data_IF_156528778054
#
_entry.id   IF_156528778054
#
_cell.length_a   1.000
_cell.length_b   1.000
_cell.length_c   1.000
_cell.angle_alpha   90.00
_cell.angle_beta   90.00
_cell.angle_gamma   90.00
#
_symmetry.space_group_name_H-M   'P 1'
#
loop_
_entity.id
_entity.type
_entity.pdbx_description
1 polymer ?
#
# COMPACT_ATOMS: atom_id res chain seq x y z
N UNK A 1 -18.78 17.53 7.28
CA UNK A 1 -18.91 16.10 7.42
C UNK A 1 -17.63 15.92 7.95
N UNK A 2 -17.45 15.13 8.94
CA UNK A 2 -16.14 14.18 9.67
C UNK A 2 -15.43 13.41 8.24
N UNK A 3 -13.71 13.12 8.17
CA UNK A 3 -13.12 12.22 8.02
C UNK A 3 -13.54 10.65 7.80
N UNK A 4 -14.04 10.72 9.15
CA UNK A 4 -14.58 8.72 9.06
C UNK A 4 -15.88 9.09 8.22
N UNK A 5 -16.85 9.80 8.02
CA UNK A 5 -17.96 9.37 7.59
C UNK A 5 -17.70 9.35 6.29
N UNK A 6 -17.05 10.15 5.70
CA UNK A 6 -16.24 10.30 4.27
C UNK A 6 -15.80 9.01 3.50
N UNK A 7 -14.89 8.34 4.44
CA UNK A 7 -14.01 7.55 4.24
C UNK A 7 -14.95 6.35 3.69
N UNK A 8 -16.10 6.10 4.89
CA UNK A 8 -17.33 5.20 5.23
C UNK A 8 -18.07 5.20 3.37
N UNK A 9 -18.26 6.26 3.27
CA UNK A 9 -19.06 6.45 2.17
C UNK A 9 -18.11 6.11 0.80
N UNK A 10 -17.06 6.70 0.72
CA UNK A 10 -16.51 6.07 -0.59
C UNK A 10 -16.30 4.99 -0.44
N UNK A 11 -15.83 4.23 0.62
CA UNK A 11 -15.97 2.37 0.04
C UNK A 11 -17.43 2.02 -0.08
N UNK A 12 -18.33 2.38 1.26
CA UNK A 12 -19.69 2.19 0.57
C UNK A 12 -19.64 2.20 -0.65
N UNK A 13 -19.93 3.15 -1.59
CA UNK A 13 -19.97 3.58 -3.17
C UNK A 13 -19.44 2.15 -3.59
N UNK A 14 -17.77 2.03 -3.57
CA UNK A 14 -17.25 0.78 -4.35
C UNK A 14 -17.70 -0.20 -3.84
N UNK A 15 -17.73 -0.48 -2.53
CA UNK A 15 -18.51 -1.91 -2.35
C UNK A 15 -19.99 -1.90 -2.81
N UNK A 16 -20.83 -1.00 -2.59
CA UNK A 16 -21.94 -0.90 -3.25
C UNK A 16 -22.26 -1.30 -4.62
N UNK A 17 -21.44 -0.76 -5.81
CA UNK A 17 -21.31 -0.98 -7.07
C UNK A 17 -20.97 -2.63 -6.98
N UNK A 18 -20.52 -3.12 -6.35
CA UNK A 18 -20.19 -4.78 -6.55
C UNK A 18 -21.44 -5.47 -6.27
N UNK A 19 -22.76 -5.00 -5.57
CA UNK A 19 -23.55 -5.18 -5.22
C UNK A 19 -25.17 -5.91 -6.11
N UNK A 20 -24.90 -5.51 -7.27
CA UNK A 20 -25.94 -6.39 -8.53
C UNK A 20 -26.49 -7.47 -7.88
N UNK A 21 -28.07 -7.51 -8.27
CA UNK A 21 -28.61 -8.61 -7.61
C UNK A 21 -27.99 -10.08 -8.85
N UNK A 22 -27.73 -11.33 -7.35
CA UNK A 22 -27.80 -12.46 -8.14
C UNK A 22 -27.90 -13.03 -9.57
N UNK A 23 -29.26 -12.51 -10.20
CA UNK A 23 -29.62 -12.39 -11.09
C UNK A 23 -29.16 -11.88 -12.64
N UNK A 24 -28.48 -10.73 -11.70
CA UNK A 24 -27.39 -9.91 -13.08
C UNK A 24 -25.81 -10.37 -13.05
N UNK A 25 -25.40 -11.51 -12.30
CA UNK A 25 -24.18 -12.56 -12.36
C UNK A 25 -24.67 -13.11 -14.14
N UNK A 26 -25.31 -13.46 -14.60
CA UNK A 26 -25.52 -14.30 -15.90
C UNK A 26 -25.45 -13.03 -17.18
N UNK A 27 -25.59 -11.77 -17.00
CA UNK A 27 -25.51 -10.50 -17.83
C UNK A 27 -24.37 -10.30 -17.43
N UNK A 28 -23.08 -10.65 -17.11
CA UNK A 28 -21.66 -9.81 -16.69
C UNK A 28 -20.97 -9.52 -18.02
N UNK A 29 -21.64 -10.26 -18.73
CA UNK A 29 -20.85 -10.03 -20.31
C UNK A 29 -21.62 -8.30 -21.45
N UNK A 30 -22.25 -7.88 -20.10
CA UNK A 30 -22.53 -6.42 -20.79
C UNK A 30 -21.87 -5.45 -19.74
N UNK A 31 -20.62 -5.03 -21.05
CA UNK A 31 -20.05 -3.78 -19.80
C UNK A 31 -21.06 -2.97 -19.13
N UNK A 32 -21.37 -3.08 -17.85
CA UNK A 32 -21.62 -1.53 -17.50
C UNK A 32 -20.96 -1.01 -17.62
N UNK A 33 -22.40 0.19 -18.44
CA UNK A 33 -21.39 1.82 -18.53
C UNK A 33 -21.35 2.60 -17.39
N UNK A 34 -19.99 2.33 -16.69
CA UNK A 34 -19.75 3.21 -15.94
C UNK A 34 -20.47 4.96 -15.40
N UNK A 35 -20.99 4.93 -16.99
CA UNK A 35 -21.43 6.37 -16.80
C UNK A 35 -22.73 6.67 -16.49
N UNK A 36 -23.66 5.61 -16.51
CA UNK A 36 -25.04 5.14 -15.51
C UNK A 36 -25.41 4.79 -14.26
N UNK A 37 -24.20 4.68 -13.34
CA UNK A 37 -23.98 4.62 -12.30
C UNK A 37 -24.87 5.80 -11.45
N UNK A 38 -26.39 6.03 -10.57
CA UNK A 38 -26.06 6.89 -9.78
C UNK A 38 -26.32 6.64 -8.20
N UNK A 39 -24.86 6.88 -8.22
CA UNK A 39 -24.04 7.01 -7.20
C UNK A 39 -25.02 7.82 -6.02
N UNK A 40 -25.60 8.70 -5.28
CA UNK A 40 -26.42 9.17 -4.74
C UNK A 40 -27.52 7.41 -4.35
N UNK A 41 -28.06 7.12 -5.47
CA UNK A 41 -29.45 6.43 -5.14
C UNK A 41 -28.53 4.86 -4.39
N UNK A 42 -27.32 4.29 -5.04
CA UNK A 42 -26.19 3.50 -4.36
C UNK A 42 -26.14 3.85 -3.06
N UNK A 43 -25.23 4.93 -2.71
CA UNK A 43 -25.57 5.37 -1.41
C UNK A 43 -26.22 5.24 -0.41
N UNK A 44 -27.71 5.30 -0.84
CA UNK A 44 -29.17 5.51 -0.26
C UNK A 44 -29.72 4.11 0.17
N UNK A 45 -29.18 3.24 -0.85
CA UNK A 45 -29.85 1.84 -0.88
C UNK A 45 -29.01 1.12 0.55
N UNK A 46 -29.97 1.80 1.70
CA UNK A 46 -29.19 1.04 2.98
C UNK A 46 -30.54 -0.40 3.10
N UNK A 47 -30.98 -0.79 2.42
CA UNK A 47 -32.09 -2.21 2.78
C UNK A 47 -31.71 -3.21 1.59
N UNK A 48 -30.01 -2.62 0.97
CA UNK A 48 -30.08 -3.46 -0.36
C UNK A 48 -28.89 -5.18 0.76
N UNK A 49 -29.64 -6.26 0.46
CA UNK A 49 -28.93 -7.30 0.78
C UNK A 49 -27.97 -8.20 -0.25
N UNK A 50 -27.38 -8.94 0.27
CA UNK A 50 -26.33 -9.52 -0.22
C UNK A 50 -24.86 -9.85 -0.08
N UNK A 51 -23.78 -10.43 -0.87
CA UNK A 51 -22.24 -10.42 0.51
C UNK A 51 -21.67 -9.89 -0.76
N UNK A 52 -20.15 -9.32 0.17
CA UNK A 52 -19.38 -8.15 -0.52
C UNK A 52 -17.97 -9.31 -0.06
N UNK A 53 -17.27 -10.14 -0.91
CA UNK A 53 -16.33 -10.68 -0.39
C UNK A 53 -15.37 -9.44 -0.81
N UNK A 54 -14.07 -9.22 0.49
CA UNK A 54 -12.84 -8.26 0.19
C UNK A 54 -11.58 -9.07 0.48
N UNK A 55 -11.45 -8.85 -0.39
CA UNK A 55 -9.83 -9.27 -0.74
C UNK A 55 -8.68 -8.35 -0.31
N UNK A 56 -7.86 -8.78 0.48
CA UNK A 56 -6.79 -8.04 0.79
C UNK A 56 -5.53 -9.03 1.51
N UNK A 57 -4.24 -7.83 1.69
CA UNK A 57 -3.45 -8.41 2.69
C UNK A 57 -2.87 -8.00 4.16
N UNK A 58 -3.67 -6.85 4.34
CA UNK A 58 -3.38 -6.51 5.49
C UNK A 58 -3.51 -7.55 6.65
N UNK A 59 -3.24 -8.08 7.23
CA UNK A 59 -3.12 -9.29 8.13
C UNK A 59 -2.63 -9.05 9.66
N UNK A 60 -2.13 -7.91 9.57
CA UNK A 60 -0.90 -7.42 11.05
C UNK A 60 -1.15 -6.18 11.33
N UNK A 61 -0.79 -5.74 12.75
CA UNK A 61 -0.51 -4.52 13.11
C UNK A 61 -1.73 -3.35 12.88
N UNK A 62 -1.39 -2.16 12.75
CA UNK A 62 -2.13 -1.08 12.14
C UNK A 62 -2.68 -1.47 10.51
N UNK A 63 -2.43 -2.22 9.95
CA UNK A 63 -2.85 -2.30 8.21
C UNK A 63 -4.66 -3.42 9.02
N UNK A 64 -4.45 -4.01 9.35
CA UNK A 64 -5.16 -5.11 10.17
C UNK A 64 -6.19 -3.87 10.58
N UNK A 65 -5.74 -3.08 11.58
CA UNK A 65 -6.75 -2.65 12.23
C UNK A 65 -7.85 -1.47 11.24
N UNK A 66 -7.15 -0.74 10.57
CA UNK A 66 -7.46 0.04 9.46
C UNK A 66 -8.39 -0.67 8.74
N UNK A 67 -8.59 -1.79 7.96
CA UNK A 67 -9.38 -2.52 7.17
C UNK A 67 -10.18 -3.18 8.19
N UNK A 68 -10.40 -3.74 9.25
CA UNK A 68 -11.17 -3.49 9.93
C UNK A 68 -12.19 -2.83 10.26
N UNK A 69 -11.94 -1.58 10.44
CA UNK A 69 -12.20 -0.55 10.71
C UNK A 69 -13.30 0.37 9.98
N UNK A 70 -12.68 -0.13 8.31
CA UNK A 70 -13.39 0.26 6.94
C UNK A 70 -14.51 -0.53 7.13
N UNK A 71 -14.35 -2.28 7.09
CA UNK A 71 -15.41 -3.35 6.86
C UNK A 71 -16.70 -3.06 7.61
N UNK A 72 -16.17 -2.48 9.17
CA UNK A 72 -17.04 -2.94 10.37
C UNK A 72 -17.85 -1.09 9.75
N UNK A 73 -16.79 -0.16 9.63
CA UNK A 73 -17.76 1.00 8.73
C UNK A 73 -18.83 1.08 7.39
N UNK A 74 -19.11 -0.36 6.75
CA UNK A 74 -19.50 -0.45 6.04
C UNK A 74 -20.31 -1.56 6.45
N UNK A 75 -20.36 -2.44 7.00
CA UNK A 75 -21.60 -3.46 7.79
C UNK A 75 -22.24 -2.46 8.75
N UNK A 76 -21.86 -1.16 9.33
CA UNK A 76 -22.70 -0.35 10.41
C UNK A 76 -23.81 0.46 9.35
N UNK A 77 -23.25 0.73 7.56
CA UNK A 77 -24.11 1.26 7.16
C UNK A 77 -25.04 0.53 6.08
N UNK A 78 -24.30 -0.77 5.88
CA UNK A 78 -25.63 -1.61 5.29
C UNK A 78 -25.58 -2.84 5.99
N UNK A 79 -26.55 -3.15 7.00
CA UNK A 79 -26.75 -4.05 8.19
C UNK A 79 -26.87 -5.32 7.38
N UNK A 80 -27.91 -5.49 6.13
CA UNK A 80 -27.94 -6.54 5.47
C UNK A 80 -27.28 -7.04 4.10
N UNK A 81 -26.10 -6.29 4.39
CA UNK A 81 -24.92 -6.57 3.33
C UNK A 81 -23.92 -7.25 4.09
N UNK A 82 -23.94 -8.54 3.97
CA UNK A 82 -22.45 -9.25 4.55
C UNK A 82 -21.23 -9.55 3.90
N UNK A 83 -20.12 -7.89 4.70
CA UNK A 83 -18.98 -8.11 4.32
C UNK A 83 -18.11 -9.08 4.54
N UNK A 84 -17.54 -9.82 4.08
CA UNK A 84 -16.35 -11.02 3.76
C UNK A 84 -14.81 -10.72 3.95
N UNK A 85 -14.19 -10.43 4.95
CA UNK A 85 -13.37 -10.02 4.43
C UNK A 85 -12.34 -11.49 4.34
N UNK A 86 -11.83 -11.47 3.55
CA UNK A 86 -10.54 -12.40 3.20
C UNK A 86 -9.24 -12.38 2.79
N UNK A 87 -8.76 -12.30 4.53
CA UNK A 87 -7.58 -11.86 4.43
C UNK A 87 -6.74 -12.88 3.99
N UNK A 88 -5.47 -13.03 3.24
CA UNK A 88 -4.50 -13.50 2.30
C UNK A 88 -3.10 -13.10 2.96
N UNK A 89 -2.31 -13.50 3.89
CA UNK A 89 -1.14 -13.06 4.29
C UNK A 89 0.05 -13.23 3.31
N UNK A 90 0.88 -12.06 3.09
CA UNK A 90 2.22 -12.14 2.43
C UNK A 90 2.58 -10.73 2.13
N UNK A 91 3.65 -10.12 2.33
CA UNK A 91 4.04 -8.77 2.28
C UNK A 91 3.62 -8.48 0.45
N UNK A 92 3.38 -6.68 0.26
CA UNK A 92 2.77 -6.77 -0.69
C UNK A 92 2.37 -6.96 -1.88
N UNK A 93 1.06 -8.17 -1.07
CA UNK A 93 -0.35 -8.83 -1.66
C UNK A 93 0.01 -10.08 -2.83
N UNK A 94 1.71 -10.45 -3.09
CA UNK A 94 1.78 -10.88 -3.90
C UNK A 94 0.90 -12.55 -3.88
N UNK A 95 0.56 -13.09 -2.72
CA UNK A 95 -0.18 -14.05 -2.32
C UNK A 95 -2.00 -13.80 -3.22
N UNK A 96 -2.13 -13.00 -2.47
CA UNK A 96 -3.66 -11.86 -2.34
C UNK A 96 -3.33 -12.18 -4.30
N UNK A 97 -2.89 -11.45 -4.59
CA UNK A 97 -2.82 -10.89 -6.01
C UNK A 97 -2.88 -12.35 -6.92
N UNK A 98 -2.44 -13.26 -6.78
CA UNK A 98 -2.44 -14.80 -7.12
C UNK A 98 -3.63 -15.18 -7.42
N UNK A 99 -4.03 -15.57 -6.02
CA UNK A 99 -5.68 -15.94 -5.93
C UNK A 99 -6.98 -15.04 -6.88
N UNK A 100 -6.61 -13.76 -6.62
CA UNK A 100 -7.25 -12.91 -7.26
C UNK A 100 -7.42 -13.13 -8.81
N UNK A 101 -6.17 -13.04 -9.55
CA UNK A 101 -5.98 -13.73 -10.77
C UNK A 101 -6.91 -15.26 -10.98
N UNK A 102 -6.98 -16.11 -10.25
CA UNK A 102 -7.37 -17.56 -10.40
C UNK A 102 -8.62 -17.32 -10.30
N UNK A 103 -9.05 -16.34 -8.92
CA UNK A 103 -10.74 -16.24 -8.93
C UNK A 103 -11.17 -15.73 -10.54
N UNK A 104 -10.76 -14.76 -10.69
CA UNK A 104 -11.09 -14.31 -12.12
C UNK A 104 -10.99 -15.03 -13.74
N UNK A 105 -10.24 -15.82 -13.88
CA UNK A 105 -9.94 -17.03 -14.86
C UNK A 105 -11.17 -17.80 -14.27
N UNK A 106 -11.43 -18.35 -13.43
CA UNK A 106 -12.64 -19.55 -13.21
C UNK A 106 -13.57 -18.88 -12.90
N UNK A 107 -14.03 -17.16 -13.67
CA UNK A 107 -15.17 -16.52 -13.87
C UNK A 107 -16.05 -16.49 -12.18
N UNK A 108 -14.93 -16.20 -11.25
CA UNK A 108 -15.27 -16.13 -10.20
C UNK A 108 -14.85 -14.58 -9.51
N UNK A 109 -14.97 -13.74 -10.19
CA UNK A 109 -14.00 -12.20 -9.50
C UNK A 109 -14.48 -12.01 -8.26
N UNK A 110 -13.82 -11.22 -7.35
CA UNK A 110 -14.27 -10.46 -6.03
C UNK A 110 -15.07 -9.61 -6.44
N UNK A 111 -15.75 -9.39 -5.47
CA UNK A 111 -16.79 -8.15 -5.49
C UNK A 111 -15.55 -6.55 -5.29
N UNK A 112 -15.00 -6.73 -4.34
CA UNK A 112 -13.31 -5.91 -4.12
C UNK A 112 -12.20 -6.61 -3.98
N UNK A 113 -11.19 -5.97 -3.91
CA UNK A 113 -9.56 -6.23 -3.77
C UNK A 113 -8.50 -5.40 -3.73
N UNK A 114 -7.83 -5.58 -2.70
CA UNK A 114 -6.36 -4.05 -3.00
C UNK A 114 -5.93 -4.87 -3.62
N UNK A 115 -5.15 -4.05 -4.28
CA UNK A 115 -3.94 -3.65 -5.34
C UNK A 115 -3.31 -1.91 -5.16
N UNK A 116 -1.67 -2.61 -5.53
CA UNK A 116 -1.30 -0.79 -5.48
C UNK A 116 -1.91 -0.41 -7.45
N UNK A 117 -1.43 0.91 -6.90
CA UNK A 117 -2.15 1.67 -8.37
C UNK A 117 -0.68 1.56 -9.26
N UNK A 118 -0.73 2.38 -9.86
CA UNK A 118 -0.29 2.23 -11.09
C UNK A 118 0.13 0.96 -12.36
N UNK A 119 1.54 0.31 -12.34
CA UNK A 119 1.18 -1.06 -13.30
C UNK A 119 0.56 -2.16 -12.76
N UNK A 120 0.19 -2.06 -11.75
CA UNK A 120 -0.03 -3.44 -11.46
C UNK A 120 -1.99 -3.29 -11.48
N UNK A 121 -2.36 -2.53 -11.78
CA UNK A 121 -3.88 -2.47 -12.14
C UNK A 121 -3.94 -3.02 -13.44
N UNK A 122 -2.47 -2.52 -14.70
CA UNK A 122 -2.58 -2.74 -16.20
C UNK A 122 -3.45 -3.90 -16.45
N UNK A 123 -2.67 -5.09 -16.16
CA UNK A 123 -3.31 -6.45 -16.26
C UNK A 123 -4.91 -7.26 -15.99
N UNK A 124 -5.59 -5.82 -15.15
CA UNK A 124 -6.94 -6.55 -14.88
C UNK A 124 -7.63 -5.33 -16.16
N UNK A 125 -7.06 -4.74 -16.36
CA UNK A 125 -8.16 -3.61 -18.15
C UNK A 125 -8.45 -4.64 -18.90
N UNK A 126 -7.33 -5.76 -19.36
CA UNK A 126 -7.75 -6.87 -20.24
C UNK A 126 -9.02 -7.46 -20.10
N UNK A 127 -9.32 -7.42 -18.54
CA UNK A 127 -10.40 -8.62 -18.12
C UNK A 127 -11.28 -8.44 -18.42
N UNK A 128 -11.86 -6.90 -18.71
CA UNK A 128 -13.22 -6.11 -18.61
C UNK A 128 -13.92 -6.76 -17.20
N UNK A 129 -13.23 -7.04 -16.53
CA UNK A 129 -13.99 -7.11 -15.18
C UNK A 129 -13.82 -6.18 -14.32
N UNK A 130 -12.66 -5.01 -14.27
CA UNK A 130 -12.57 -3.86 -13.56
C UNK A 130 -14.05 -3.07 -13.68
N UNK A 131 -14.30 -2.56 -12.76
CA UNK A 131 -15.81 -1.25 -13.01
C UNK A 131 -14.97 -0.16 -12.72
N UNK A 132 -15.48 0.97 -13.42
CA UNK A 132 -14.85 2.73 -13.50
C UNK A 132 -15.38 3.14 -13.00
N UNK A 133 -14.49 3.62 -12.02
CA UNK A 133 -14.67 4.73 -10.62
C UNK A 133 -14.78 6.08 -11.03
N UNK A 134 -14.63 6.49 -12.03
CA UNK A 134 -14.61 7.79 -12.31
C UNK A 134 -15.91 8.71 -11.40
N UNK A 135 -16.86 8.28 -11.82
CA UNK A 135 -18.01 9.13 -10.83
C UNK A 135 -18.20 8.73 -9.33
N UNK A 136 -17.13 7.83 -9.11
CA UNK A 136 -17.43 7.64 -7.35
C UNK A 136 -16.55 8.51 -6.91
N UNK A 137 -14.99 9.44 -7.91
CA UNK A 137 -14.06 10.00 -7.46
C UNK A 137 -14.58 11.36 -7.78
N UNK A 138 -15.48 11.52 -8.77
CA UNK A 138 -16.02 12.96 -8.70
C UNK A 138 -16.80 13.41 -7.57
N UNK A 139 -18.11 12.51 -7.49
CA UNK A 139 -18.97 12.41 -5.79
C UNK A 139 -18.08 12.74 -4.75
N UNK A 140 -17.41 11.70 -4.51
CA UNK A 140 -16.70 12.14 -3.47
C UNK A 140 -15.47 12.95 -3.52
N UNK A 141 -15.30 13.77 -4.45
CA UNK A 141 -14.17 14.66 -4.53
C UNK A 141 -12.93 14.16 -4.72
N UNK A 142 -12.21 13.22 -4.78
CA UNK A 142 -11.56 12.58 -4.23
C UNK A 142 -10.22 13.37 -4.47
N UNK A 143 -10.00 13.65 -5.78
CA UNK A 143 -8.62 14.36 -6.16
C UNK A 143 -8.58 15.71 -5.88
N UNK A 144 -9.63 16.15 -5.68
CA UNK A 144 -9.04 17.65 -5.28
C UNK A 144 -8.88 17.56 -3.50
N UNK A 145 -8.68 16.22 -2.94
CA UNK A 145 -7.94 16.35 -1.65
C UNK A 145 -7.21 15.36 -1.32
N UNK A 146 -6.73 14.56 -2.78
CA UNK A 146 -5.56 13.88 -3.02
C UNK A 146 -4.33 14.84 -2.76
N UNK A 147 -3.43 13.91 -2.24
CA UNK A 147 -1.89 14.46 -2.00
C UNK A 147 -1.43 14.30 -3.72
N UNK A 148 -0.87 15.50 -4.41
CA UNK A 148 0.26 15.74 -5.61
C UNK A 148 0.36 14.46 -6.13
N UNK A 149 0.23 14.06 -7.37
CA UNK A 149 0.86 13.14 -7.91
C UNK A 149 -0.33 11.72 -7.46
N UNK A 150 -0.73 11.45 -6.41
CA UNK A 150 -1.42 10.39 -6.41
C UNK A 150 -3.17 10.09 -7.60
N UNK A 151 -3.66 11.31 -7.82
CA UNK A 151 -4.64 10.98 -8.66
C UNK A 151 -4.04 10.19 -10.07
N UNK A 152 -2.37 10.82 -10.80
CA UNK A 152 -1.93 10.28 -11.60
C UNK A 152 -1.55 9.33 -11.48
N UNK A 153 -1.38 8.71 -10.09
CA UNK A 153 -0.65 7.22 -10.27
C UNK A 153 -2.51 6.60 -10.06
N UNK A 154 -3.51 6.79 -9.71
CA UNK A 154 -4.37 5.83 -9.96
C UNK A 154 -5.69 5.98 -10.71
N UNK A 155 -4.67 6.62 -11.92
CA UNK A 155 -5.25 6.99 -13.13
C UNK A 155 -4.89 5.41 -14.19
N UNK A 156 -5.32 5.05 -14.98
CA UNK A 156 -4.71 3.92 -15.63
C UNK A 156 -4.79 4.44 -16.71
N UNK A 157 -3.67 3.50 -17.83
CA UNK A 157 -3.32 3.79 -19.30
C UNK A 157 -4.56 4.49 -20.06
N UNK A 158 -5.93 4.08 -19.89
CA UNK A 158 -7.07 4.10 -20.77
C UNK A 158 -7.65 5.66 -20.36
N UNK A 159 -6.69 6.33 -19.15
CA UNK A 159 -7.83 7.46 -18.43
C UNK A 159 -8.27 7.68 -17.73
N UNK A 160 -8.86 6.29 -17.31
CA UNK A 160 -9.91 6.13 -16.16
C UNK A 160 -9.57 5.43 -15.09
N UNK A 161 -10.05 5.94 -13.87
CA UNK A 161 -9.94 5.21 -12.55
C UNK A 161 -10.66 3.97 -12.22
N UNK A 162 -10.23 2.79 -11.56
CA UNK A 162 -10.60 1.66 -11.61
C UNK A 162 -9.85 1.44 -10.02
N UNK A 163 -9.31 2.23 -8.99
CA UNK A 163 -9.10 2.08 -7.65
C UNK A 163 -9.59 3.36 -6.82
N UNK A 164 -9.68 3.21 -5.42
CA UNK A 164 -9.65 4.14 -4.69
C UNK A 164 -8.75 3.90 -3.53
N UNK A 165 -7.88 4.82 -3.59
CA UNK A 165 -6.77 4.80 -2.18
C UNK A 165 -7.71 4.80 -1.21
N UNK A 166 -7.03 3.92 -0.32
CA UNK A 166 -7.52 3.62 1.39
C UNK A 166 -6.50 3.54 2.30
N UNK A 167 -4.96 3.56 1.75
CA UNK A 167 -4.00 4.39 2.41
C UNK A 167 -3.08 4.62 1.66
N UNK A 168 -2.08 4.88 1.93
CA UNK A 168 -0.73 6.05 1.87
C UNK A 168 0.23 5.79 2.89
N UNK A 169 1.21 5.04 2.19
CA UNK A 169 2.42 4.53 2.98
C UNK A 169 3.80 5.75 2.91
N UNK A 170 4.31 6.22 3.70
CA UNK A 170 5.26 7.02 3.28
C UNK A 170 6.77 5.78 3.54
N UNK A 171 7.19 5.72 2.25
CA UNK A 171 8.66 5.28 2.45
C UNK A 171 10.04 5.52 2.87
N UNK A 172 9.99 7.11 2.67
CA UNK A 172 10.75 7.70 2.53
C UNK A 172 11.29 8.39 3.68
N UNK A 173 11.03 7.50 5.22
CA UNK A 173 11.50 8.11 6.40
C UNK A 173 12.33 7.20 6.73
N UNK A 174 13.25 7.49 7.87
CA UNK A 174 13.73 6.81 8.93
C UNK A 174 13.06 6.32 10.02
N UNK A 175 12.78 5.59 10.35
CA UNK A 175 12.20 5.25 12.08
C UNK A 175 13.71 5.19 13.13
N UNK A 176 13.47 5.59 14.35
CA UNK A 176 14.46 5.33 15.29
C UNK A 176 13.76 5.33 16.16
N UNK A 177 14.26 4.32 17.50
CA UNK A 177 13.97 4.25 19.05
C UNK A 177 14.88 5.66 19.74
N UNK A 178 14.18 6.43 20.18
CA UNK A 178 14.82 7.57 21.02
C UNK A 178 16.12 6.72 22.32
N UNK A 179 15.43 5.97 22.86
CA UNK A 179 15.98 5.24 24.02
C UNK A 179 16.62 4.27 23.80
N UNK A 180 17.23 3.81 22.54
CA UNK A 180 18.30 3.29 21.85
C UNK A 180 19.48 4.39 21.79
N UNK A 181 19.47 5.56 21.46
CA UNK A 181 20.29 6.59 21.15
C UNK A 181 20.50 7.24 22.90
N UNK A 182 19.80 7.29 23.61
CA UNK A 182 20.04 7.70 25.31
C UNK A 182 20.77 6.73 25.98
N UNK A 183 20.53 5.20 25.64
CA UNK A 183 21.35 4.04 26.30
C UNK A 183 22.56 3.92 25.44
N UNK A 184 22.52 4.25 24.59
CA UNK A 184 24.09 4.23 24.01
C UNK A 184 24.99 5.22 24.02
N UNK A 185 24.47 6.28 24.59
CA UNK A 185 24.58 8.10 24.13
C UNK A 185 25.47 8.75 23.20
N UNK A 186 24.27 8.21 22.17
CA UNK A 186 24.64 8.80 20.37
C UNK A 186 24.00 9.77 20.72
N UNK A 187 24.21 11.07 19.68
CA UNK A 187 23.56 12.09 19.92
C UNK A 187 22.12 11.54 18.98
N UNK A 188 20.73 12.17 18.62
CA UNK A 188 20.31 12.28 18.18
C UNK A 188 20.27 13.47 17.29
N UNK A 189 20.32 13.41 15.31
CA UNK A 189 20.53 14.35 14.75
C UNK A 189 19.42 15.21 14.59
N UNK A 190 19.99 16.69 13.74
CA UNK A 190 18.44 17.01 13.41
C UNK A 190 17.53 16.27 12.42
N UNK A 191 16.45 16.62 12.27
CA UNK A 191 15.92 15.59 11.76
C UNK A 191 15.32 16.18 10.31
N UNK A 192 15.78 17.54 9.78
CA UNK A 192 15.16 18.05 8.38
C UNK A 192 16.27 17.74 7.63
N UNK A 193 17.85 17.63 7.83
CA UNK A 193 18.50 17.61 7.13
C UNK A 193 19.69 16.63 7.42
N UNK A 194 19.80 15.44 7.68
CA UNK A 194 20.44 14.67 7.56
C UNK A 194 21.61 14.47 6.54
N UNK A 195 22.65 14.61 6.72
CA UNK A 195 23.63 13.99 5.71
C UNK A 195 24.24 12.65 5.62
N UNK A 196 24.23 11.94 4.83
CA UNK A 196 24.82 10.54 4.31
C UNK A 196 26.48 10.03 5.27
N UNK A 197 27.04 11.18 5.25
CA UNK A 197 28.60 11.24 6.73
C UNK A 197 27.42 11.14 7.82
N UNK A 198 26.67 12.15 8.10
CA UNK A 198 26.14 11.86 9.38
C UNK A 198 25.19 10.67 10.05
N UNK A 199 24.96 10.08 8.51
CA UNK A 199 23.69 8.93 9.07
C UNK A 199 24.88 7.97 8.87
N UNK A 200 26.42 7.91 8.53
CA UNK A 200 27.38 6.65 8.48
C UNK A 200 27.92 6.78 10.01
N UNK A 201 27.67 8.36 9.97
CA UNK A 201 28.67 8.46 11.27
C UNK A 201 27.63 7.78 12.84
N UNK A 202 26.89 7.88 12.93
CA UNK A 202 25.34 7.44 13.80
C UNK A 202 25.48 6.00 14.13
N UNK A 203 25.56 5.54 12.49
CA UNK A 203 25.96 3.85 12.42
C UNK A 203 26.86 3.21 13.19
N UNK A 204 28.13 4.11 12.45
CA UNK A 204 29.56 3.50 13.15
C UNK A 204 29.60 3.73 14.88
N UNK A 205 29.00 4.77 15.06
CA UNK A 205 28.82 5.13 16.61
C UNK A 205 28.20 3.92 17.39
N UNK A 206 26.62 3.54 17.20
CA UNK A 206 25.93 2.21 17.49
C UNK A 206 26.48 1.60 17.25
N UNK A 207 27.26 0.60 16.19
CA UNK A 207 27.80 -0.22 16.21
C UNK A 207 28.98 -0.48 17.09
N UNK A 208 29.39 0.46 17.83
CA UNK A 208 30.66 0.57 18.55
C UNK A 208 30.18 0.20 19.81
N UNK A 209 28.78 0.74 19.92
CA UNK A 209 28.66 0.43 21.08
C UNK A 209 27.27 -0.35 21.82
N UNK A 210 27.01 -0.53 20.80
CA UNK A 210 26.42 -2.15 20.83
C UNK A 210 26.80 -3.50 20.98
N UNK A 211 26.43 -4.16 21.86
CA UNK A 211 27.21 -5.50 22.36
C UNK A 211 26.89 -6.54 20.77
N UNK A 212 27.82 -7.43 20.93
CA UNK A 212 27.58 -8.34 20.15
C UNK A 212 26.44 -8.97 19.80
N UNK A 213 25.55 -8.68 18.65
CA UNK A 213 24.58 -9.67 17.81
C UNK A 213 23.78 -8.65 18.20
N UNK A 214 23.56 -7.24 18.57
CA UNK A 214 23.00 -5.96 18.35
C UNK A 214 23.32 -5.39 17.12
N UNK A 215 22.01 -4.69 16.35
CA UNK A 215 22.66 -3.96 14.93
C UNK A 215 21.69 -2.83 14.82
N UNK A 216 22.96 -1.75 14.20
CA UNK A 216 22.55 -0.55 14.55
C UNK A 216 20.93 -0.35 13.34
N UNK A 217 20.71 -1.35 13.01
CA UNK A 217 19.78 -1.17 11.31
C UNK A 217 18.95 -2.48 11.73
N UNK A 218 17.33 -1.97 11.84
CA UNK A 218 16.57 -3.45 11.54
C UNK A 218 15.76 -3.48 10.63
N UNK A 219 16.10 -4.38 9.90
CA UNK A 219 15.39 -4.96 8.58
C UNK A 219 15.21 -6.07 8.01
N UNK A 220 13.98 -6.51 7.96
CA UNK A 220 12.70 -7.65 7.94
C UNK A 220 12.52 -7.90 6.09
N UNK A 221 13.53 -8.58 5.31
CA UNK A 221 13.23 -8.15 3.92
C UNK A 221 12.70 -10.03 3.57
N UNK A 222 12.33 -10.74 4.04
CA UNK A 222 12.28 -11.95 3.99
C UNK A 222 11.22 -12.53 2.62
N UNK A 223 10.79 -11.02 1.84
CA UNK A 223 9.93 -11.24 0.63
C UNK A 223 10.49 -9.86 0.01
N UNK A 224 11.52 -9.52 0.22
CA UNK A 224 11.82 -8.71 -1.07
C UNK A 224 11.46 -7.12 -1.27
N UNK A 225 10.77 -6.74 -0.82
CA UNK A 225 9.70 -5.29 -0.94
C UNK A 225 10.31 -4.81 -0.07
N UNK A 226 10.94 -4.97 1.11
CA UNK A 226 11.41 -3.79 1.60
C UNK A 226 12.74 -3.99 1.36
N UNK A 227 13.45 -4.79 0.96
CA UNK A 227 15.26 -4.38 0.31
C UNK A 227 14.90 -3.43 -0.74
N UNK A 228 13.75 -3.42 -1.83
CA UNK A 228 13.52 -2.48 -3.05
C UNK A 228 12.85 -1.31 -2.23
N UNK A 229 12.17 -0.88 -1.60
CA UNK A 229 12.13 0.00 -0.79
C UNK A 229 13.24 0.78 -0.43
N UNK A 230 14.03 0.07 0.48
CA UNK A 230 15.33 0.79 0.89
C UNK A 230 16.41 1.39 -0.71
N UNK A 231 15.81 0.31 -1.36
CA UNK A 231 17.06 0.86 -2.68
C UNK A 231 16.53 2.16 -2.92
N UNK A 232 15.28 2.11 -3.12
CA UNK A 232 14.66 3.64 -3.75
C UNK A 232 14.53 4.80 -2.85
N UNK A 233 14.39 4.78 -1.02
CA UNK A 233 15.17 5.66 -0.31
C UNK A 233 16.89 5.77 -0.54
N UNK A 234 17.30 5.04 -1.12
CA UNK A 234 18.74 5.27 -1.36
C UNK A 234 18.79 6.10 -2.28
N UNK A 235 18.32 5.95 -3.62
CA UNK A 235 18.08 6.64 -4.67
C UNK A 235 17.92 8.42 -4.23
N UNK A 236 16.54 8.25 -3.33
CA UNK A 236 16.24 10.05 -3.27
C UNK A 236 16.77 10.11 -2.45
N UNK A 237 17.45 9.93 -1.55
CA UNK A 237 18.31 10.18 -0.72
C UNK A 237 19.59 10.65 -0.91
N UNK A 238 19.96 10.43 -2.45
CA UNK A 238 21.17 10.71 -3.26
C UNK A 238 20.74 12.08 -3.18
N UNK A 239 20.05 11.61 -4.68
CA UNK A 239 19.61 12.61 -5.58
C UNK A 239 18.21 12.14 -5.62
N UNK A 240 17.25 12.68 -5.80
CA UNK A 240 15.64 12.34 -6.47
C UNK A 240 15.63 12.25 -7.97
N UNK A 241 16.44 12.92 -8.83
CA UNK A 241 15.99 12.54 -10.02
C UNK A 241 17.39 11.69 -10.40
N UNK A 242 17.67 10.92 -9.70
CA UNK A 242 18.13 9.47 -9.69
C UNK A 242 16.65 8.55 -10.22
N UNK A 243 15.97 8.69 -9.31
CA UNK A 243 14.61 7.72 -8.54
C UNK A 243 13.88 7.97 -9.88
N UNK A 244 13.67 9.25 -10.27
CA UNK A 244 12.92 9.83 -11.27
C UNK A 244 13.11 9.15 -12.61
N UNK A 245 14.33 9.47 -13.12
CA UNK A 245 15.05 8.97 -14.24
C UNK A 245 14.56 7.27 -14.16
N UNK A 246 15.56 6.39 -13.02
CA UNK A 246 15.04 5.49 -12.70
C UNK A 246 13.60 4.52 -13.52
N UNK A 247 12.33 5.19 -12.25
CA UNK A 247 11.10 4.83 -12.65
C UNK A 247 10.92 4.66 -14.46
N UNK A 248 11.11 6.43 -15.19
CA UNK A 248 10.91 6.40 -16.23
C UNK A 248 11.62 5.51 -17.51
N UNK A 249 12.85 4.74 -16.44
CA UNK A 249 13.33 3.73 -17.50
C UNK A 249 14.93 4.77 -18.11
N UNK A 250 15.30 5.92 -17.69
CA UNK A 250 16.18 6.80 -18.42
C UNK A 250 17.25 6.88 -17.52
N UNK A 251 17.53 5.61 -16.66
CA UNK A 251 18.61 5.77 -15.57
C UNK A 251 20.03 5.77 -16.17
N UNK A 252 21.35 6.04 -15.68
CA UNK A 252 22.33 6.67 -15.80
C UNK A 252 22.53 4.53 -14.73
N UNK A 253 23.80 4.49 -15.44
CA UNK A 253 24.12 2.96 -14.90
C UNK A 253 24.96 3.33 -13.58
N UNK A 254 26.11 4.31 -14.16
CA UNK A 254 27.37 4.74 -12.54
C UNK A 254 25.96 5.24 -11.60
N UNK A 255 25.10 6.12 -11.82
CA UNK A 255 24.40 6.47 -10.65
C UNK A 255 23.55 5.15 -9.71
N UNK A 256 23.59 4.58 -10.81
CA UNK A 256 22.66 2.76 -10.09
C UNK A 256 23.63 2.20 -9.04
N UNK A 257 24.85 2.19 -10.14
CA UNK A 257 26.15 1.51 -9.28
C UNK A 257 26.36 1.92 -8.20
N UNK A 258 26.15 3.48 -7.46
CA UNK A 258 26.96 4.09 -6.51
C UNK A 258 25.73 3.54 -5.49
N UNK A 259 23.94 4.07 -5.95
CA UNK A 259 22.99 3.24 -5.04
C UNK A 259 23.37 2.03 -4.69
N UNK A 260 23.56 0.73 -5.46
CA UNK A 260 24.26 0.05 -5.04
C UNK A 260 25.67 -0.61 -4.29
N UNK A 261 26.33 0.50 -4.15
CA UNK A 261 27.46 0.25 -3.37
C UNK A 261 26.80 1.11 -1.54
N UNK A 262 26.13 2.27 -1.74
CA UNK A 262 25.49 2.96 -0.75
C UNK A 262 24.62 1.96 0.19
N UNK A 263 23.92 0.81 -0.42
CA UNK A 263 23.01 -0.08 -0.13
C UNK A 263 23.86 -1.42 0.18
N UNK A 264 24.84 -1.67 -0.53
CA UNK A 264 25.92 -2.74 -0.05
C UNK A 264 26.56 -2.07 1.56
N UNK A 265 26.73 -0.99 1.25
CA UNK A 265 27.39 -0.75 3.04
C UNK A 265 26.35 -0.70 4.37
N UNK A 266 25.12 0.11 3.69
CA UNK A 266 23.94 -0.16 4.60
C UNK A 266 24.18 -1.89 5.00
N UNK A 267 24.30 -2.90 5.00
CA UNK A 267 23.58 -3.96 4.60
C UNK A 267 24.98 -4.46 5.85
N UNK A 268 25.99 -3.65 6.04
CA UNK A 268 27.17 -4.26 7.05
C UNK A 268 26.68 -3.22 8.55
N UNK A 269 25.71 -2.87 8.36
CA UNK A 269 25.46 -2.64 9.91
C UNK A 269 23.72 -3.22 9.93
N UNK A 270 23.59 -4.32 9.26
CA UNK A 270 22.11 -5.24 9.67
C UNK A 270 22.43 -6.25 9.86
N UNK A 271 21.42 -7.19 10.65
CA UNK A 271 21.86 -8.27 10.96
C UNK A 271 21.52 -9.54 9.91
N UNK A 272 22.29 -10.34 10.28
CA UNK A 272 23.16 -10.97 9.31
C UNK A 272 21.26 -12.25 8.45
N UNK A 273 20.44 -12.65 9.55
CA UNK A 273 19.68 -13.14 9.17
C UNK A 273 18.29 -11.76 8.90
N UNK A 274 18.39 -10.98 8.22
CA UNK A 274 17.73 -9.81 7.52
C UNK A 274 16.66 -10.75 6.88
N UNK A 275 17.18 -11.50 6.01
CA UNK A 275 16.34 -12.35 4.78
C UNK A 275 15.06 -13.38 5.18
N UNK A 276 15.44 -13.77 6.54
CA UNK A 276 14.29 -14.53 6.93
C UNK A 276 13.47 -13.92 8.03
N UNK A 277 13.49 -12.88 8.21
CA UNK A 277 12.78 -12.11 9.15
C UNK A 277 11.64 -11.11 8.21
N UNK A 278 9.91 -11.41 8.69
CA UNK A 278 9.56 -10.25 7.66
C UNK A 278 9.58 -8.86 8.94
N UNK A 279 8.76 -7.91 8.07
CA UNK A 279 8.93 -6.33 8.28
C UNK A 279 8.43 -5.66 9.55
N UNK A 280 7.22 -6.72 10.09
CA UNK A 280 6.31 -6.76 11.22
C UNK A 280 7.51 -7.22 12.45
N UNK A 281 8.30 -8.44 12.37
CA UNK A 281 8.72 -8.99 13.34
C UNK A 281 9.96 -7.49 13.56
N UNK A 282 10.81 -7.22 12.40
CA UNK A 282 12.49 -6.33 12.81
C UNK A 282 11.09 -4.66 13.36
N UNK A 283 10.22 -4.40 13.08
CA UNK A 283 9.42 -3.13 13.19
C UNK A 283 8.94 -3.72 14.99
N UNK A 284 8.62 -4.46 15.52
CA UNK A 284 8.76 -5.06 16.67
C UNK A 284 9.89 -4.73 17.80
N UNK A 285 10.70 -5.05 17.15
CA UNK A 285 12.07 -4.69 17.60
C UNK A 285 12.56 -3.51 17.86
N UNK A 286 12.13 -2.99 16.63
CA UNK A 286 12.36 -1.11 16.69
C UNK A 286 11.65 -0.68 18.23
N UNK A 287 10.14 -0.99 18.78
CA UNK A 287 9.49 -0.14 19.94
C UNK A 287 10.21 -1.33 21.20
N UNK A 288 10.53 -2.45 21.28
CA UNK A 288 10.40 -3.08 22.52
C UNK A 288 11.51 -2.11 22.74
#
# INVERSE_FOLDING_TARGET
MTLRKLGAMVLAAVLAAGLLPAGALAARNEKMDADQMDIPAIIEAKDAEGTVNVYHWWTAGGEKDAIESVVDGFSNTYPNIRAKSNAIPGGAGGAMVMKVKVLQQAGKSPETFQAHPGQEIEPYLTSGLLLNLNQVWDYASIGTRALPGLEDLCTASDGNKYIVPIGIHKSNVIFYNIHVFEKYGVEIPDHENITWDEFWSICDQLAAAMPDGEYPIDLGDRKGWPACQVFEDIMMGTDPQIYEDFINGNYNVEDVTNVLSTYSRLMEYVAPDHSSRDWYETSGQLVA
#
